data_IF_326447108571
#
_entry.id   IF_326447108571
#
_cell.length_a   1.000
_cell.length_b   1.000
_cell.length_c   1.000
_cell.angle_alpha   90.00
_cell.angle_beta   90.00
_cell.angle_gamma   90.00
#
_symmetry.space_group_name_H-M   'P 1'
#
loop_
_entity.id
_entity.type
_entity.pdbx_description
1 polymer ?
#
# COMPACT_ATOMS: atom_id res chain seq x y z
N UNK A 1 -11.63 -23.08 9.12
CA UNK A 1 -10.28 -22.62 8.32
C UNK A 1 -10.39 -20.34 8.01
N UNK A 2 -9.75 -20.05 8.24
CA UNK A 2 -9.86 -18.52 8.54
C UNK A 2 -10.44 -18.08 7.10
N UNK A 3 -9.45 -18.85 6.16
CA UNK A 3 -9.38 -18.27 4.54
C UNK A 3 -10.79 -18.35 3.85
N UNK A 4 -11.17 -19.82 4.17
CA UNK A 4 -13.04 -20.32 3.65
C UNK A 4 -13.66 -19.45 4.40
N UNK A 5 -13.74 -19.23 5.56
CA UNK A 5 -14.08 -17.96 6.46
C UNK A 5 -14.31 -16.64 5.60
N UNK A 6 -13.32 -15.95 5.97
CA UNK A 6 -12.91 -14.85 4.84
C UNK A 6 -13.77 -14.98 3.86
N UNK A 7 -13.40 -15.56 2.87
CA UNK A 7 -13.95 -15.81 1.58
C UNK A 7 -15.54 -16.16 1.68
N UNK A 8 -16.41 -16.67 2.48
CA UNK A 8 -17.48 -16.15 2.53
C UNK A 8 -18.42 -15.02 2.81
N UNK A 9 -17.38 -14.61 3.40
CA UNK A 9 -17.80 -13.30 4.12
C UNK A 9 -17.53 -12.12 3.38
N UNK A 10 -16.69 -12.00 2.40
CA UNK A 10 -16.72 -11.30 1.20
C UNK A 10 -18.12 -11.91 0.43
N UNK A 11 -18.35 -13.21 0.40
CA UNK A 11 -19.35 -12.87 -0.95
C UNK A 11 -20.50 -13.58 -0.35
N UNK A 12 -20.51 -13.12 1.01
CA UNK A 12 -22.41 -13.61 1.64
C UNK A 12 -22.92 -11.63 2.23
N UNK A 13 -21.65 -10.60 2.19
CA UNK A 13 -22.09 -9.38 2.40
C UNK A 13 -22.49 -8.62 1.64
N UNK A 14 -24.00 -8.13 1.30
CA UNK A 14 -24.67 -7.54 0.14
C UNK A 14 -25.75 -6.53 0.74
N UNK A 15 -26.33 -7.26 1.94
CA UNK A 15 -27.55 -7.05 1.79
C UNK A 15 -27.79 -5.92 2.96
N UNK A 16 -28.57 -4.90 2.37
CA UNK A 16 -28.44 -3.60 3.50
C UNK A 16 -27.99 -2.48 2.34
N UNK A 17 -27.87 -1.36 3.31
CA UNK A 17 -27.74 0.29 3.02
C UNK A 17 -25.82 0.26 2.94
N UNK A 18 -25.65 -0.69 3.62
CA UNK A 18 -23.97 -0.43 3.87
C UNK A 18 -23.14 -1.54 3.35
N UNK A 19 -22.54 -1.79 2.23
CA UNK A 19 -21.73 -2.68 1.60
C UNK A 19 -20.04 -2.24 2.13
N UNK A 20 -19.26 -3.20 2.86
CA UNK A 20 -17.94 -2.53 3.09
C UNK A 20 -17.15 -2.77 1.66
N UNK A 21 -16.14 -1.46 1.39
CA UNK A 21 -15.61 -1.20 0.58
C UNK A 21 -14.01 -1.75 0.47
N UNK A 22 -13.81 -1.89 1.73
CA UNK A 22 -12.31 -2.51 2.56
C UNK A 22 -12.24 -3.50 3.30
N UNK A 23 -11.43 -4.05 3.24
CA UNK A 23 -11.12 -5.85 3.97
C UNK A 23 -9.93 -5.49 4.43
N UNK A 24 -9.51 -5.60 5.46
CA UNK A 24 -8.34 -5.88 6.25
C UNK A 24 -7.73 -7.28 6.63
N UNK A 25 -6.93 -7.65 5.81
CA UNK A 25 -6.22 -8.71 6.82
C UNK A 25 -4.95 -8.25 7.04
N UNK A 26 -4.50 -9.71 7.87
CA UNK A 26 -3.48 -9.53 8.32
C UNK A 26 -2.28 -10.86 7.12
N UNK A 27 -1.08 -10.38 7.53
CA UNK A 27 -0.37 -11.25 6.03
C UNK A 27 0.00 -12.56 7.42
N UNK A 28 -0.12 -13.82 6.93
CA UNK A 28 0.25 -15.19 7.94
C UNK A 28 1.70 -15.85 7.78
N UNK A 29 2.44 -14.93 6.74
CA UNK A 29 3.64 -15.71 6.51
C UNK A 29 4.16 -17.19 6.17
N UNK A 30 2.99 -17.68 6.02
CA UNK A 30 2.78 -18.99 5.87
C UNK A 30 2.94 -19.38 4.60
N UNK A 31 4.45 -20.04 3.87
CA UNK A 31 4.19 -20.08 2.93
C UNK A 31 3.32 -21.38 1.82
N UNK A 32 2.38 -22.15 3.07
CA UNK A 32 1.71 -23.30 2.69
C UNK A 32 0.32 -22.22 2.05
N UNK A 33 0.14 -21.40 2.15
CA UNK A 33 -1.21 -20.73 2.67
C UNK A 33 -1.02 -19.37 0.97
N UNK A 34 0.04 -19.72 0.34
CA UNK A 34 0.69 -18.37 -0.08
C UNK A 34 -0.63 -18.46 -2.05
N UNK A 35 -1.19 -19.46 -2.57
CA UNK A 35 -2.18 -19.79 -3.68
C UNK A 35 -3.40 -19.88 -2.74
N UNK A 36 -4.14 -19.56 -1.62
CA UNK A 36 -5.29 -19.55 -0.96
C UNK A 36 -5.09 -18.19 -0.72
N UNK A 37 -4.69 -17.59 -0.32
CA UNK A 37 -4.31 -16.10 -0.30
C UNK A 37 -4.26 -15.43 -1.47
N UNK A 38 -4.07 -15.90 -2.72
CA UNK A 38 -3.60 -15.34 -3.89
C UNK A 38 -5.23 -15.32 -4.67
N UNK A 39 -6.06 -16.75 -4.40
CA UNK A 39 -7.19 -16.78 -4.54
C UNK A 39 -8.56 -15.51 -3.99
N UNK A 40 -7.68 -15.70 -2.51
CA UNK A 40 -8.72 -14.22 -1.45
C UNK A 40 -8.30 -12.77 -2.24
N UNK A 41 -7.65 -12.63 -2.54
CA UNK A 41 -7.02 -11.82 -3.34
C UNK A 41 -7.78 -10.79 -4.57
N UNK A 42 -7.66 -12.06 -5.62
CA UNK A 42 -8.54 -12.40 -6.67
C UNK A 42 -10.19 -11.99 -6.23
N UNK A 43 -10.19 -12.52 -5.96
CA UNK A 43 -12.16 -12.58 -5.28
C UNK A 43 -11.98 -11.13 -5.03
N UNK A 44 -11.72 -10.71 -3.97
CA UNK A 44 -11.65 -9.20 -3.22
C UNK A 44 -11.91 -8.19 -4.60
N UNK A 45 -11.01 -8.23 -5.10
CA UNK A 45 -10.58 -7.05 -6.12
C UNK A 45 -11.40 -7.37 -7.19
N UNK A 46 -11.86 -8.40 -7.70
CA UNK A 46 -13.13 -8.74 -8.73
C UNK A 46 -14.19 -8.57 -7.85
N UNK A 47 -14.36 -8.40 -6.65
CA UNK A 47 -15.99 -7.76 -6.36
C UNK A 47 -15.82 -6.67 -5.69
N UNK A 48 -15.28 -5.77 -7.10
CA UNK A 48 -14.61 -4.17 -6.98
C UNK A 48 -14.60 -3.76 -5.57
N UNK A 49 -13.49 -4.64 -4.20
CA UNK A 49 -13.75 -4.50 -3.13
C UNK A 49 -12.00 -3.95 -3.14
N UNK A 50 -11.74 -2.89 -2.49
CA UNK A 50 -9.97 -2.36 -1.79
C UNK A 50 -9.68 -3.67 -0.65
N UNK A 51 -8.38 -3.90 -0.92
CA UNK A 51 -7.54 -4.64 0.10
C UNK A 51 -6.50 -3.97 1.00
N UNK A 52 -6.43 -3.93 1.99
CA UNK A 52 -5.06 -3.53 3.11
C UNK A 52 -4.80 -4.78 3.44
N UNK A 53 -3.11 -5.07 3.63
CA UNK A 53 -2.91 -6.10 3.75
C UNK A 53 -1.79 -6.10 5.24
N UNK A 54 -1.86 -5.63 6.26
CA UNK A 54 -1.10 -5.48 7.31
C UNK A 54 0.11 -6.62 7.03
N UNK A 55 1.13 -6.05 7.49
CA UNK A 55 2.23 -7.23 8.24
C UNK A 55 2.77 -6.31 8.84
N UNK A 56 3.35 -6.89 10.06
CA UNK A 56 4.12 -6.34 11.14
C UNK A 56 5.45 -6.49 11.22
N UNK A 57 6.21 -5.86 11.83
CA UNK A 57 7.65 -5.62 11.83
C UNK A 57 8.40 -7.19 12.32
N UNK A 58 8.59 -7.80 11.98
CA UNK A 58 9.51 -9.29 12.46
C UNK A 58 10.82 -8.63 12.98
N UNK A 59 11.51 -7.63 12.98
CA UNK A 59 12.47 -7.40 13.64
C UNK A 59 12.29 -6.18 14.87
N UNK A 60 13.06 -6.06 15.85
CA UNK A 60 13.50 -5.42 16.77
C UNK A 60 13.32 -4.08 16.25
N UNK A 61 12.38 -3.66 15.46
CA UNK A 61 13.07 -2.26 15.00
C UNK A 61 11.95 -1.35 15.75
N UNK A 62 13.03 -0.19 16.59
CA UNK A 62 12.23 0.81 17.57
C UNK A 62 11.70 1.79 16.26
N UNK A 63 10.54 1.61 15.46
CA UNK A 63 9.44 1.99 15.11
C UNK A 63 9.64 3.17 15.83
N UNK A 64 10.30 4.30 15.21
CA UNK A 64 9.35 5.85 16.14
C UNK A 64 8.32 6.46 14.95
N UNK A 65 6.93 6.62 15.81
CA UNK A 65 6.19 7.02 15.13
C UNK A 65 6.02 8.30 14.81
N UNK A 66 7.04 8.62 14.17
CA UNK A 66 7.10 9.83 13.82
C UNK A 66 7.20 10.08 12.53
N UNK A 67 7.31 9.31 11.49
CA UNK A 67 7.08 9.22 10.06
C UNK A 67 6.18 8.07 9.27
N UNK A 68 5.75 8.53 8.39
CA UNK A 68 5.13 7.48 7.16
C UNK A 68 5.69 7.78 6.16
N UNK A 69 5.69 6.49 5.60
CA UNK A 69 6.66 6.38 4.30
C UNK A 69 5.32 6.31 3.06
N UNK A 70 5.09 6.35 2.16
CA UNK A 70 4.36 6.22 1.47
C UNK A 70 5.58 5.94 -0.48
N UNK A 71 5.36 4.73 -0.50
CA UNK A 71 6.41 4.48 -2.07
C UNK A 71 5.18 4.58 -3.75
N UNK A 72 5.46 5.48 -4.06
CA UNK A 72 4.57 5.37 -5.24
C UNK A 72 5.96 5.53 -6.67
N UNK A 73 5.76 4.27 -7.42
CA UNK A 73 6.25 3.53 -8.39
C UNK A 73 5.76 2.74 -8.96
N UNK A 74 5.11 2.12 -8.71
CA UNK A 74 3.88 1.23 -9.03
C UNK A 74 2.43 1.50 -9.35
N UNK A 75 1.61 0.82 -9.07
CA UNK A 75 0.06 0.99 -9.45
C UNK A 75 -0.50 2.22 -9.01
N UNK A 76 -0.34 3.45 -10.20
CA UNK A 76 -1.44 4.48 -9.91
C UNK A 76 -2.77 4.59 -9.15
N UNK A 77 -4.01 3.27 -9.06
CA UNK A 77 -5.06 3.52 -8.84
C UNK A 77 -4.97 3.35 -6.89
N UNK A 78 -3.80 2.65 -6.41
CA UNK A 78 -3.82 2.88 -5.00
C UNK A 78 -3.23 4.00 -4.74
N UNK A 79 -2.86 5.55 -5.03
CA UNK A 79 -2.10 6.28 -4.46
C UNK A 79 -3.26 6.83 -3.45
N UNK A 80 -4.24 6.94 -4.23
CA UNK A 80 -5.68 7.81 -3.46
C UNK A 80 -6.44 7.42 -2.49
N UNK A 81 -6.20 5.95 -2.38
CA UNK A 81 -6.55 4.91 -1.15
C UNK A 81 -5.46 5.06 -0.09
N UNK A 82 -4.33 4.90 -0.51
CA UNK A 82 -2.92 5.21 0.47
C UNK A 82 -3.17 6.24 1.18
N UNK A 83 -2.74 7.46 0.17
CA UNK A 83 -2.72 8.72 1.09
C UNK A 83 -4.19 9.09 1.54
N UNK A 84 -5.28 8.70 1.47
CA UNK A 84 -6.40 9.01 2.55
C UNK A 84 -6.45 7.84 3.66
N UNK A 85 -5.79 7.05 4.03
CA UNK A 85 -5.37 6.10 5.03
C UNK A 85 -4.25 6.65 5.71
N UNK A 86 -3.31 7.46 4.89
CA UNK A 86 -2.14 7.74 5.73
C UNK A 86 -2.48 9.24 6.78
N UNK A 87 -3.16 9.79 6.04
CA UNK A 87 -4.17 10.92 6.35
C UNK A 87 -5.13 10.93 7.57
N UNK A 88 -5.61 9.61 7.76
CA UNK A 88 -6.54 9.27 8.53
C UNK A 88 -5.29 8.91 9.91
N UNK A 89 -4.94 7.71 9.38
CA UNK A 89 -3.82 7.70 10.65
C UNK A 89 -3.06 9.01 11.65
N UNK A 90 -2.66 10.24 10.73
CA UNK A 90 -2.25 11.03 11.31
C UNK A 90 -3.08 11.92 12.39
N UNK A 91 -4.62 11.61 12.29
CA UNK A 91 -5.77 12.20 13.23
C UNK A 91 -5.46 11.28 14.77
N UNK A 92 -5.18 10.54 14.46
CA UNK A 92 -4.87 9.56 15.86
C UNK A 92 -3.93 10.11 16.85
N UNK A 93 -4.08 10.69 18.14
CA UNK A 93 -2.91 10.90 18.91
C UNK A 93 -1.98 10.54 19.22
N UNK A 94 -1.93 9.25 18.66
CA UNK A 94 0.26 8.36 18.71
C UNK A 94 0.42 9.09 17.35
N UNK A 95 -0.10 9.48 16.23
CA UNK A 95 0.76 9.70 14.90
C UNK A 95 0.24 11.14 14.47
N UNK A 96 -0.07 11.88 15.53
CA UNK A 96 -0.69 13.54 15.13
C UNK A 96 0.75 14.43 15.09
N UNK A 97 1.49 14.22 15.11
CA UNK A 97 2.99 14.74 14.75
C UNK A 97 3.70 14.07 13.12
N UNK A 98 3.63 12.37 13.17
CA UNK A 98 3.95 12.01 12.21
C UNK A 98 4.20 12.80 10.83
N UNK A 99 5.29 12.96 10.33
CA UNK A 99 5.32 12.88 8.60
C UNK A 99 4.99 12.37 7.47
N UNK A 100 4.55 12.91 6.76
CA UNK A 100 3.81 11.37 5.76
C UNK A 100 4.84 12.41 4.45
N UNK A 101 5.54 11.23 3.90
CA UNK A 101 7.00 11.37 3.08
C UNK A 101 6.63 10.86 1.96
N UNK A 102 5.99 11.25 0.82
CA UNK A 102 5.53 10.55 -0.50
C UNK A 102 6.82 10.12 -1.29
N UNK A 103 7.59 8.69 -1.71
CA UNK A 103 8.23 8.49 -2.12
C UNK A 103 8.41 7.98 -3.54
N UNK A 104 9.55 8.06 -4.38
CA UNK A 104 9.60 7.01 -5.44
C UNK A 104 11.31 7.37 -5.95
N UNK A 105 11.39 6.01 -6.76
CA UNK A 105 12.88 5.52 -7.03
C UNK A 105 12.68 6.00 -9.01
N UNK A 106 13.98 6.67 -9.23
CA UNK A 106 13.96 6.72 -11.10
C UNK A 106 15.24 6.39 -11.06
N UNK A 107 15.33 6.02 -12.33
CA UNK A 107 16.73 5.17 -13.43
C UNK A 107 17.78 5.95 -13.57
N UNK A 108 17.28 7.72 -13.41
CA UNK A 108 19.00 8.49 -13.44
C UNK A 108 18.45 9.83 -13.21
N UNK A 109 19.78 10.07 -13.03
CA UNK A 109 19.84 11.66 -12.22
C UNK A 109 18.99 12.51 -13.35
N UNK A 110 18.96 12.59 -14.54
CA UNK A 110 18.30 13.04 -15.35
C UNK A 110 16.81 12.79 -15.40
N UNK A 111 16.39 12.09 -14.76
CA UNK A 111 14.95 11.84 -14.53
C UNK A 111 14.36 12.37 -13.09
N UNK A 112 15.26 12.92 -11.95
CA UNK A 112 15.30 13.48 -10.81
C UNK A 112 13.95 14.57 -10.55
N UNK A 113 14.88 15.75 -11.66
CA UNK A 113 13.64 16.62 -11.54
C UNK A 113 12.41 16.81 -12.08
N UNK A 114 12.04 16.10 -12.85
CA UNK A 114 11.04 15.76 -13.65
C UNK A 114 9.88 15.01 -12.36
N UNK A 115 10.67 14.19 -12.11
CA UNK A 115 10.17 13.14 -10.87
C UNK A 115 9.16 13.78 -9.73
N UNK A 116 10.13 14.52 -8.97
CA UNK A 116 10.34 15.59 -8.05
C UNK A 116 9.13 17.10 -8.48
N UNK A 117 8.76 17.34 -9.67
CA UNK A 117 8.14 18.25 -9.75
C UNK A 117 6.83 18.07 -10.12
N UNK A 118 6.50 16.52 -10.32
CA UNK A 118 5.55 15.50 -10.44
C UNK A 118 4.59 15.26 -9.31
N UNK A 119 5.51 15.05 -8.13
CA UNK A 119 5.46 15.04 -6.75
C UNK A 119 4.47 15.72 -5.99
N UNK A 120 5.50 16.39 -6.00
CA UNK A 120 5.10 17.95 -5.28
C UNK A 120 3.46 18.65 -6.09
N UNK A 121 3.77 18.83 -7.68
CA UNK A 121 2.79 19.29 -8.10
C UNK A 121 1.29 18.32 -7.74
N UNK A 122 1.08 16.91 -7.53
CA UNK A 122 0.52 15.95 -6.95
C UNK A 122 -0.14 16.46 -5.61
N UNK A 123 1.06 16.80 -4.95
CA UNK A 123 0.92 16.95 -3.25
C UNK A 123 -0.01 18.33 -2.84
N UNK A 124 0.39 19.37 -3.67
CA UNK A 124 -0.43 20.69 -4.03
C UNK A 124 -1.63 20.66 -4.30
N UNK A 125 -1.86 20.22 -5.45
CA UNK A 125 -3.33 19.61 -5.64
C UNK A 125 -4.30 19.52 -5.29
N UNK A 126 -3.53 18.19 -4.27
CA UNK A 126 -4.64 17.32 -3.58
C UNK A 126 -3.99 17.80 -1.89
N UNK A 127 -3.55 19.30 -1.79
CA UNK A 127 -3.54 20.03 -0.40
C UNK A 127 -3.55 18.54 0.63
N UNK A 128 -2.25 17.55 0.51
CA UNK A 128 -1.56 16.84 1.26
C UNK A 128 -0.83 17.42 2.16
N UNK A 129 -0.59 17.10 3.05
CA UNK A 129 0.91 18.18 4.50
C UNK A 129 1.73 17.09 4.12
N UNK A 130 2.33 16.62 2.94
CA UNK A 130 3.69 15.45 2.69
C UNK A 130 4.50 16.30 1.76
N UNK A 131 6.01 15.60 2.01
CA UNK A 131 6.86 16.10 1.73
C UNK A 131 7.58 14.64 0.78
N UNK A 132 7.77 15.19 -0.64
CA UNK A 132 7.84 14.69 -1.94
C UNK A 132 9.63 14.32 -1.78
N UNK A 133 10.15 13.00 -1.48
CA UNK A 133 11.29 12.50 -2.05
C UNK A 133 11.66 11.66 -3.32
N UNK A 134 12.62 12.00 -3.99
CA UNK A 134 13.13 11.39 -5.03
C UNK A 134 14.46 10.50 -4.92
N UNK A 135 14.53 9.23 -5.15
CA UNK A 135 15.57 8.98 -4.88
C UNK A 135 16.34 8.12 -6.55
N UNK A 136 17.51 8.28 -6.96
CA UNK A 136 18.29 7.73 -8.26
C UNK A 136 18.59 6.00 -7.29
N UNK A 137 17.96 5.31 -8.40
CA UNK A 137 18.20 3.57 -8.31
C UNK A 137 19.85 3.50 -8.50
N UNK A 138 19.99 2.88 -7.07
CA UNK A 138 21.85 2.53 -6.98
C UNK A 138 21.71 1.09 -6.17
N UNK A 139 20.93 0.51 -6.30
CA UNK A 139 20.47 -0.94 -5.93
C UNK A 139 20.09 -2.06 -7.10
N UNK A 140 20.49 -3.17 -6.90
CA UNK A 140 20.10 -4.34 -8.16
C UNK A 140 18.35 -4.18 -7.81
N UNK A 141 17.78 -3.99 -6.76
CA UNK A 141 16.45 -4.55 -6.06
C UNK A 141 15.74 -2.87 -5.65
N UNK A 142 14.52 -2.58 -5.92
CA UNK A 142 13.97 -1.61 -5.40
C UNK A 142 14.02 -1.67 -4.32
N UNK A 143 13.33 -3.08 -3.89
CA UNK A 143 12.90 -3.65 -2.32
C UNK A 143 14.25 -3.07 -0.97
N UNK A 144 15.32 -3.19 -1.82
CA UNK A 144 16.58 -2.65 -0.51
C UNK A 144 16.61 -1.36 -0.58
N UNK A 145 16.64 -0.58 -1.63
CA UNK A 145 16.46 0.81 -1.71
C UNK A 145 15.30 1.41 -0.53
N UNK A 146 13.97 0.63 -0.85
CA UNK A 146 12.62 0.91 0.18
C UNK A 146 13.02 0.91 1.68
N UNK A 147 13.93 -0.35 1.91
CA UNK A 147 14.10 -1.12 3.16
C UNK A 147 15.09 0.07 3.86
N UNK A 148 15.88 0.12 2.96
CA UNK A 148 17.29 1.11 3.91
C UNK A 148 16.46 2.56 4.27
N UNK A 149 15.81 3.16 3.28
CA UNK A 149 15.16 4.79 3.34
C UNK A 149 14.23 4.63 4.58
N UNK A 150 13.50 3.39 4.30
CA UNK A 150 12.15 3.53 5.49
C UNK A 150 12.76 2.54 6.52
N UNK A 151 14.11 2.54 7.39
CA UNK A 151 14.34 2.02 7.89
C UNK A 151 13.95 2.22 9.58
N UNK A 152 13.54 3.73 9.68
CA UNK A 152 13.77 4.30 10.79
C UNK A 152 11.49 4.80 10.59
N UNK A 153 11.02 4.05 9.72
CA UNK A 153 9.47 5.03 9.56
C UNK A 153 8.62 4.08 10.56
N UNK A 154 8.17 4.91 10.95
CA UNK A 154 6.64 3.80 11.84
C UNK A 154 5.47 3.19 11.11
N UNK A 155 5.32 3.00 9.44
CA UNK A 155 4.70 2.76 9.19
C UNK A 155 5.29 3.21 7.96
N UNK A 156 5.04 2.15 6.41
CA UNK A 156 5.07 2.16 5.32
C UNK A 156 4.41 1.57 4.46
N UNK A 157 3.58 2.87 3.20
CA UNK A 157 2.44 1.90 2.82
C UNK A 157 3.30 1.72 1.09
N UNK A 158 2.73 0.43 0.51
CA UNK A 158 3.05 -0.06 -0.80
C UNK A 158 1.99 -0.39 -1.55
N UNK A 159 1.44 0.10 -2.76
CA UNK A 159 0.62 -0.54 -4.07
C UNK A 159 0.92 -2.27 -4.26
N UNK A 160 -0.34 -2.66 -4.52
CA UNK A 160 0.05 -3.97 -4.63
C UNK A 160 -0.35 -3.53 -6.06
N UNK A 161 0.00 -4.51 -7.29
CA UNK A 161 -0.70 -5.22 -8.51
C UNK A 161 -1.85 -5.60 -8.34
N UNK A 162 -2.93 -5.10 -9.16
CA UNK A 162 -4.25 -5.59 -9.47
C UNK A 162 -3.97 -7.32 -9.92
N UNK A 163 -4.73 -8.26 -9.89
CA UNK A 163 -4.29 -9.78 -10.55
C UNK A 163 -5.08 -9.38 -11.69
N UNK A 164 -4.46 -9.69 -12.91
CA UNK A 164 -4.99 -9.48 -14.30
C UNK A 164 -6.02 -10.38 -14.91
N UNK A 165 -7.32 -10.46 -15.62
CA UNK A 165 -8.17 -10.61 -16.02
C UNK A 165 -8.64 -12.11 -16.21
N UNK A 166 -7.34 -12.38 -16.99
CA UNK A 166 -7.34 -13.82 -17.48
C UNK A 166 -5.62 -14.51 -16.80
N UNK A 167 -5.01 -14.04 -15.47
CA UNK A 167 -4.05 -14.13 -15.16
C UNK A 167 -4.65 -15.66 -14.14
N UNK A 168 -3.38 -17.04 -13.81
CA UNK A 168 -3.60 -17.87 -13.35
C UNK A 168 -3.51 -17.56 -11.86
N UNK A 169 -4.04 -18.67 -10.63
CA UNK A 169 -4.01 -17.92 -9.56
C UNK A 169 -2.74 -18.42 -9.28
N UNK A 170 -1.69 -19.52 -9.95
CA UNK A 170 -0.46 -19.85 -9.48
C UNK A 170 0.19 -18.78 -9.69
N UNK A 171 0.13 -18.25 -10.73
CA UNK A 171 0.86 -16.80 -11.41
C UNK A 171 0.81 -15.69 -10.44
N UNK A 172 -0.28 -15.14 -10.29
CA UNK A 172 -0.92 -14.21 -8.87
C UNK A 172 -0.35 -14.82 -7.54
N UNK A 173 -0.10 -15.52 -7.33
CA UNK A 173 0.40 -16.83 -6.11
C UNK A 173 2.04 -16.29 -6.12
N UNK A 174 2.86 -16.46 -6.96
CA UNK A 174 4.17 -16.06 -7.88
C UNK A 174 4.41 -14.60 -7.58
N UNK A 175 3.48 -13.80 -7.89
CA UNK A 175 4.13 -12.89 -7.43
C UNK A 175 3.93 -12.09 -6.18
N UNK A 176 2.34 -12.67 -5.28
CA UNK A 176 2.63 -12.49 -4.32
C UNK A 176 3.61 -12.94 -3.09
N UNK A 177 3.82 -14.30 -3.33
CA UNK A 177 4.92 -14.54 -2.57
C UNK A 177 6.36 -14.07 -2.99
N UNK A 178 6.84 -13.39 -4.48
CA UNK A 178 7.94 -12.57 -4.34
C UNK A 178 7.73 -11.27 -3.58
N UNK A 179 6.62 -10.89 -3.64
CA UNK A 179 6.29 -9.39 -3.16
C UNK A 179 6.64 -9.81 -1.26
N UNK A 180 6.01 -10.82 -0.75
CA UNK A 180 6.79 -10.88 0.29
C UNK A 180 7.71 -11.07 0.98
N UNK A 181 8.37 -11.76 0.32
CA UNK A 181 10.44 -12.52 0.16
C UNK A 181 11.25 -11.12 -0.01
N UNK A 182 10.30 -10.48 -1.16
CA UNK A 182 11.25 -9.40 -1.23
C UNK A 182 10.92 -8.28 -0.28
N UNK A 183 9.67 -7.87 0.71
CA UNK A 183 10.06 -7.13 1.84
C UNK A 183 10.31 -7.18 2.92
N UNK A 184 10.74 -8.42 3.10
CA UNK A 184 10.95 -9.44 4.40
C UNK A 184 11.68 -8.47 5.38
N UNK A 185 11.42 -8.17 6.17
CA UNK A 185 12.39 -6.94 7.35
C UNK A 185 12.02 -5.77 7.56
N UNK A 186 11.16 -5.72 6.61
CA UNK A 186 10.85 -3.78 6.38
C UNK A 186 9.96 -3.84 7.98
N UNK A 187 10.19 -2.70 8.50
CA UNK A 187 9.30 -1.54 9.11
C UNK A 187 7.61 -2.06 8.63
N UNK A 188 6.71 -2.12 9.95
CA UNK A 188 5.20 -2.13 9.96
C UNK A 188 4.98 -1.65 8.70
N UNK A 189 4.22 -2.59 7.71
CA UNK A 189 3.95 -2.31 6.24
C UNK A 189 2.74 -3.25 5.87
N UNK A 190 1.82 -1.48 5.27
CA UNK A 190 0.55 -1.72 4.52
C UNK A 190 0.44 -1.95 2.90
N UNK A 191 0.56 -3.41 2.35
CA UNK A 191 0.25 -3.23 1.17
C UNK A 191 -1.46 -2.94 0.93
N UNK A 192 -1.41 -2.10 -0.24
CA UNK A 192 -2.53 -1.30 -0.46
C UNK A 192 -3.28 -2.01 -2.17
N UNK A 193 -4.04 -2.55 -2.20
CA UNK A 193 -4.95 -2.91 -3.76
C UNK A 193 -6.35 -2.23 -3.40
N UNK A 194 -6.38 -1.06 -4.76
CA UNK A 194 -7.79 -0.19 -4.45
C UNK A 194 -8.37 -0.72 -6.08
N UNK A 195 -9.35 -1.16 -5.72
CA UNK A 195 -10.38 -1.28 -6.80
C UNK A 195 -10.57 -0.59 -7.94
N UNK A 196 -10.65 0.67 -7.40
CA UNK A 196 -10.91 2.25 -8.81
C UNK A 196 -10.33 2.51 -7.58
N UNK A 197 -10.14 3.52 -8.94
CA UNK A 197 -9.30 4.81 -8.60
C UNK A 197 -9.98 6.05 -7.60
N UNK A 198 -9.14 6.19 -6.32
CA UNK A 198 -10.24 7.23 -5.26
C UNK A 198 -9.54 8.55 -5.84
N UNK A 199 -9.96 9.18 -5.58
CA UNK A 199 -9.66 11.08 -5.20
C UNK A 199 -9.70 10.93 -4.41
N UNK A 200 -8.42 11.45 -3.32
CA UNK A 200 -8.09 11.62 -2.36
C UNK A 200 -9.00 13.15 -1.81
N UNK A 201 -9.20 14.10 -2.78
CA UNK A 201 -9.85 15.46 -2.36
C UNK A 201 -10.95 15.08 -1.86
N UNK A 202 -11.64 14.13 -2.81
CA UNK A 202 -12.74 13.94 -2.50
C UNK A 202 -13.93 13.60 -1.41
N UNK A 203 -12.62 12.67 -0.89
CA UNK A 203 -12.83 11.72 0.38
C UNK A 203 -12.88 12.81 2.13
N UNK A 204 -12.11 13.93 1.75
CA UNK A 204 -11.75 14.35 2.80
C UNK A 204 -12.53 15.98 2.92
N UNK A 205 -13.70 16.00 1.91
CA UNK A 205 -14.38 17.26 1.64
C UNK A 205 -14.20 18.69 2.00
N UNK A 206 -12.77 18.56 1.11
CA UNK A 206 -12.14 19.50 0.39
C UNK A 206 -12.79 19.75 -0.61
N UNK A 207 -14.03 20.18 -1.13
CA UNK A 207 -14.76 20.67 -2.53
C UNK A 207 -14.01 22.26 -2.77
N UNK A 208 -14.04 22.76 -3.76
CA UNK A 208 -13.81 23.77 -4.30
C UNK A 208 -14.67 25.38 -4.40
#
# INVERSE_FOLDING_TARGET
DMLAGASALVRAYGYGPLTPNTILLGDSGNPENFSEFADLIRLIYRTRRNLIMLRDSTADIRSQEDEIHVWWGGETNNIGLILTLAYQIQKSPIWNQSKLILNTIVGSDNEKTAALNRLETFIEEQRIPATAMVLIKDQPSFYDMIRKTSANAGLVFMGMRPPGDNEPTEEYGSYYEGLLKATEGMPPLAFVLAAEPIKFQRLIGISD
#
